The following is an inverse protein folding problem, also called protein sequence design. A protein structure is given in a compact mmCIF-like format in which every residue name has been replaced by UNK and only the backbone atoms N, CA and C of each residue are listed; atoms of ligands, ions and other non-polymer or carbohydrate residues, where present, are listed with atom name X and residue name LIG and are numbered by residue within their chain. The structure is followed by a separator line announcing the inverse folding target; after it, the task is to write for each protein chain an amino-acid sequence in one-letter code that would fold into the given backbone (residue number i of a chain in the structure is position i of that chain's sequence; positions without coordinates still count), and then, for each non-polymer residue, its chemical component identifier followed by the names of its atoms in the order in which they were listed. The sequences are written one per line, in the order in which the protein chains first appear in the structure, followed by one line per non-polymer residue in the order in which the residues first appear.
data_IF_972619765973
#
_entry.id   IF_972619765973
#
_cell.length_a   1.000
_cell.length_b   1.000
_cell.length_c   1.000
_cell.angle_alpha   90.00
_cell.angle_beta   90.00
_cell.angle_gamma   90.00
#
_symmetry.space_group_name_H-M   'P 1'
#
loop_
_entity.id
_entity.type
_entity.pdbx_description
1 polymer ?
#
# COMPACT_ATOMS: atom_id res chain seq x y z
N UNK A 1 9.44 -15.38 -10.32
CA UNK A 1 8.89 -14.17 -10.13
C UNK A 1 8.90 -13.89 -8.39
N UNK A 2 9.67 -13.34 -7.84
CA UNK A 2 9.64 -12.83 -6.39
C UNK A 2 9.25 -11.49 -6.28
N UNK A 3 7.95 -11.47 -5.45
CA UNK A 3 6.97 -10.33 -5.33
C UNK A 3 6.97 -10.03 -3.81
N UNK A 4 6.52 -8.71 -3.23
CA UNK A 4 6.01 -8.49 -2.12
C UNK A 4 4.90 -7.99 -1.89
N UNK A 5 3.93 -8.47 -1.23
CA UNK A 5 2.07 -8.03 -1.00
C UNK A 5 2.63 -7.39 0.03
N UNK A 6 1.72 -6.26 0.32
CA UNK A 6 1.48 -5.62 1.92
C UNK A 6 0.10 -5.57 1.43
N UNK A 7 -0.59 -6.63 2.89
CA UNK A 7 -1.72 -7.13 2.72
C UNK A 7 -2.70 -7.08 3.96
N UNK A 8 -4.05 -6.62 4.05
CA UNK A 8 -4.81 -7.34 4.88
C UNK A 8 -5.94 -7.61 4.73
N UNK A 9 -5.43 -8.92 5.46
CA UNK A 9 -6.30 -10.55 5.20
C UNK A 9 -7.89 -10.01 4.99
N UNK A 10 -8.45 -9.42 6.07
CA UNK A 10 -9.68 -8.34 6.10
C UNK A 10 -10.03 -7.83 4.77
N UNK A 11 -9.44 -7.40 4.03
CA UNK A 11 -9.78 -6.78 2.89
C UNK A 11 -9.75 -7.66 1.66
N UNK A 12 -10.86 -8.02 1.19
CA UNK A 12 -11.45 -8.21 -0.30
C UNK A 12 -10.76 -8.09 -1.15
N UNK A 13 -10.62 -6.77 -1.37
CA UNK A 13 -9.10 -6.90 -2.86
C UNK A 13 -7.82 -7.29 -2.55
N UNK A 14 -7.66 -7.21 -1.27
CA UNK A 14 -6.23 -7.34 -1.12
C UNK A 14 -6.01 -9.18 -1.09
N UNK A 15 -7.28 -9.65 -0.57
CA UNK A 15 -7.20 -11.36 -0.87
C UNK A 15 -7.66 -11.70 -2.22
N UNK A 16 -8.43 -11.19 -3.19
CA UNK A 16 -8.17 -11.43 -4.43
C UNK A 16 -6.41 -11.37 -5.13
N UNK A 17 -5.80 -9.88 -4.93
CA UNK A 17 -4.68 -10.09 -4.96
C UNK A 17 -3.63 -11.00 -4.90
N UNK A 18 -3.94 -11.73 -3.85
CA UNK A 18 -2.77 -12.53 -3.15
C UNK A 18 -3.18 -13.46 -3.90
N UNK A 19 -4.68 -14.26 -4.15
CA UNK A 19 -4.70 -15.48 -4.61
C UNK A 19 -4.25 -15.45 -6.10
N UNK A 20 -4.55 -14.41 -7.16
CA UNK A 20 -3.90 -14.06 -8.33
C UNK A 20 -2.49 -14.47 -8.48
N UNK A 21 -1.47 -13.54 -7.78
CA UNK A 21 -0.11 -13.77 -7.54
C UNK A 21 0.24 -15.51 -7.21
N UNK A 22 -0.35 -16.18 -6.09
CA UNK A 22 -0.35 -17.32 -6.00
C UNK A 22 -1.09 -18.04 -7.31
N UNK A 23 -1.55 -18.09 -7.90
CA UNK A 23 -2.25 -18.86 -9.48
C UNK A 23 -0.72 -18.48 -10.41
N UNK A 24 -0.16 -17.23 -10.14
CA UNK A 24 0.62 -17.11 -11.16
C UNK A 24 2.06 -17.44 -10.90
N UNK A 25 2.16 -18.71 -9.82
CA UNK A 25 3.07 -19.02 -9.77
C UNK A 25 4.41 -18.22 -8.55
N UNK A 26 3.64 -16.54 -8.38
CA UNK A 26 5.22 -16.29 -7.83
C UNK A 26 5.42 -16.51 -6.46
N UNK A 27 6.98 -16.25 -6.27
CA UNK A 27 7.28 -16.46 -4.77
C UNK A 27 7.22 -14.87 -4.40
N UNK A 28 6.39 -15.80 -3.03
CA UNK A 28 5.47 -14.32 -1.88
C UNK A 28 5.73 -14.21 -0.96
N UNK A 29 6.09 -12.72 -0.91
CA UNK A 29 6.65 -12.29 1.01
C UNK A 29 5.01 -11.83 1.12
N UNK A 30 4.53 -11.75 2.13
CA UNK A 30 3.37 -11.36 2.84
C UNK A 30 3.74 -10.27 4.18
N UNK A 31 3.15 -9.25 3.68
CA UNK A 31 3.70 -8.37 4.75
C UNK A 31 2.01 -7.46 4.79
N UNK A 32 2.07 -8.29 6.63
CA UNK A 32 0.92 -7.84 6.91
C UNK A 32 0.74 -6.30 7.14
N UNK A 33 0.88 -5.30 6.86
CA UNK A 33 0.85 -4.04 7.55
C UNK A 33 0.27 -2.96 8.35
N UNK A 34 -0.64 -3.93 8.85
CA UNK A 34 -1.47 -3.48 10.06
C UNK A 34 -0.84 -3.92 11.39
N UNK A 35 0.13 -5.12 11.23
CA UNK A 35 0.78 -5.79 12.45
C UNK A 35 2.02 -5.32 12.61
N UNK A 36 2.70 -5.82 11.15
CA UNK A 36 4.14 -5.22 11.32
C UNK A 36 4.44 -4.19 10.18
N UNK A 37 4.04 -3.24 11.08
CA UNK A 37 4.37 -1.49 10.75
C UNK A 37 5.21 -0.95 10.01
N UNK A 38 5.23 -0.02 9.06
CA UNK A 38 6.09 0.12 8.28
C UNK A 38 6.66 1.39 8.74
N UNK A 39 8.11 1.70 8.61
CA UNK A 39 8.74 2.92 9.33
C UNK A 39 8.31 3.98 8.04
N UNK A 40 9.17 5.25 8.50
CA UNK A 40 8.96 6.37 7.82
C UNK A 40 10.16 5.91 6.44
N UNK A 41 10.87 5.60 6.99
CA UNK A 41 12.22 5.17 5.74
C UNK A 41 11.32 4.05 4.68
N UNK A 42 10.93 3.09 5.29
CA UNK A 42 10.33 2.17 4.47
C UNK A 42 9.19 2.57 3.48
N UNK A 43 8.02 3.47 4.11
CA UNK A 43 7.65 4.13 3.31
C UNK A 43 7.76 4.72 2.70
N UNK A 44 8.61 5.83 2.82
CA UNK A 44 9.47 6.66 1.65
C UNK A 44 9.69 5.72 0.40
N UNK A 45 10.59 4.87 0.72
CA UNK A 45 11.05 4.08 0.02
C UNK A 45 10.00 3.30 -0.98
N UNK A 46 8.66 3.01 -0.56
CA UNK A 46 7.64 2.09 -1.40
C UNK A 46 7.07 3.44 -1.81
N UNK A 47 6.57 4.59 -1.69
CA UNK A 47 6.22 5.45 -2.35
C UNK A 47 6.85 5.86 -3.49
N UNK A 48 8.67 5.86 -3.44
CA UNK A 48 9.15 6.05 -4.57
C UNK A 48 9.08 4.73 -5.49
N UNK A 49 9.01 3.38 -5.28
CA UNK A 49 9.25 2.34 -6.44
C UNK A 49 7.13 2.93 -7.04
N UNK A 50 6.52 3.20 -5.93
CA UNK A 50 5.07 3.53 -6.50
C UNK A 50 4.96 4.65 -7.81
N UNK A 51 5.98 5.66 -7.47
CA UNK A 51 6.26 6.35 -8.28
C UNK A 51 4.61 7.74 -8.15
N UNK A 52 4.52 7.55 -6.96
CA UNK A 52 2.91 8.26 -6.95
C UNK A 52 3.47 9.22 -5.79
N UNK A 53 3.13 10.28 -5.41
CA UNK A 53 2.83 11.32 -4.12
C UNK A 53 1.96 10.71 -3.13
N UNK A 54 2.89 11.29 -1.61
CA UNK A 54 1.93 10.29 -0.37
C UNK A 54 0.58 9.98 -0.43
N UNK A 55 -0.23 12.11 -0.91
CA UNK A 55 -1.76 12.25 -0.71
C UNK A 55 -2.49 11.06 -1.84
N UNK A 56 -1.39 10.37 -2.74
CA UNK A 56 -2.15 9.48 -3.61
C UNK A 56 -2.25 8.22 -2.96
N UNK A 57 -1.52 7.89 -1.64
CA UNK A 57 -1.87 6.67 -1.43
C UNK A 57 -2.85 6.53 -0.31
N UNK A 58 -3.37 7.44 0.36
CA UNK A 58 -4.36 7.78 1.37
C UNK A 58 -5.62 6.82 1.00
N UNK A 59 -6.17 7.02 1.90
CA UNK A 59 -7.47 6.28 2.04
C UNK A 59 -8.34 7.46 3.06
N UNK A 60 -8.98 8.24 1.73
CA UNK A 60 -9.48 9.09 2.01
C UNK A 60 -10.91 8.94 2.60
N UNK A 61 -11.82 7.98 2.61
CA UNK A 61 -13.18 7.77 2.96
C UNK A 61 -12.78 7.28 4.36
N UNK A 62 -11.51 6.95 4.94
CA UNK A 62 -11.30 6.70 7.03
C UNK A 62 -11.80 7.53 7.71
N UNK A 63 -12.73 7.36 8.36
CA UNK A 63 -13.47 8.71 9.42
C UNK A 63 -11.56 9.02 10.16
N UNK A 64 -10.67 8.81 10.40
CA UNK A 64 -9.57 9.40 11.38
C UNK A 64 -9.12 10.41 9.81
N UNK A 65 -9.26 9.76 8.61
CA UNK A 65 -8.76 11.38 7.65
C UNK A 65 -9.59 12.31 7.64
N UNK A 66 -11.04 11.81 7.36
CA UNK A 66 -12.10 13.07 7.62
C UNK A 66 -11.76 14.13 9.31
N UNK A 67 -11.82 12.99 10.36
CA UNK A 67 -11.82 14.05 11.72
C UNK A 67 -10.33 15.01 11.44
N UNK A 68 -9.29 14.34 11.56
CA UNK A 68 -7.68 14.50 12.25
C UNK A 68 -7.26 15.18 10.71
N UNK A 69 -7.76 15.35 9.61
CA UNK A 69 -6.71 15.45 8.54
C UNK A 69 -7.21 16.31 7.61
N UNK A 70 -8.58 15.96 7.26
CA UNK A 70 -9.08 16.38 5.80
C UNK A 70 -8.86 18.06 5.88
N UNK A 71 -9.32 18.86 4.73
CA UNK A 71 -9.00 20.31 4.55
C UNK A 71 -8.04 20.90 5.49
N UNK A 72 -6.86 20.05 5.86
CA UNK A 72 -5.80 20.64 6.48
C UNK A 72 -4.62 20.56 5.19
N UNK A 73 -3.74 22.20 5.49
CA UNK A 73 -2.96 22.21 3.83
C UNK A 73 -1.21 21.04 4.86
N UNK A 74 -1.38 19.83 4.21
CA UNK A 74 -0.06 18.99 5.19
C UNK A 74 0.57 18.85 3.84
N UNK A 75 2.33 19.05 4.47
CA UNK A 75 3.23 18.69 3.78
C UNK A 75 3.10 16.89 3.53
N UNK A 76 4.05 16.39 2.33
CA UNK A 76 4.01 15.31 2.49
C UNK A 76 4.89 14.78 3.36
N UNK A 77 5.94 14.99 3.91
CA UNK A 77 6.45 14.40 5.48
C UNK A 77 5.56 14.72 6.00
N UNK A 78 4.43 15.60 6.47
CA UNK A 78 3.33 14.73 7.29
C UNK A 78 2.39 14.18 6.90
N UNK A 79 1.87 14.01 6.05
CA UNK A 79 1.10 13.05 5.05
C UNK A 79 1.35 11.26 5.03
N UNK A 80 3.13 11.20 5.13
CA UNK A 80 3.92 9.71 5.39
C UNK A 80 3.70 9.53 7.09
N UNK A 81 3.54 10.72 7.87
CA UNK A 81 3.90 10.65 9.32
C UNK A 81 2.22 10.05 9.75
N UNK A 82 1.22 10.60 8.72
CA UNK A 82 0.15 10.53 9.37
C UNK A 82 -0.10 9.23 8.53
N UNK A 83 0.70 8.51 7.71
CA UNK A 83 0.12 6.90 7.46
C UNK A 83 0.67 6.04 8.30
N UNK A 84 2.39 6.61 8.80
CA UNK A 84 2.93 5.79 9.82
C UNK A 84 2.44 5.74 10.84
N UNK A 85 1.51 6.35 11.80
CA UNK A 85 1.00 5.93 12.65
C UNK A 85 -0.75 5.89 12.85
N UNK A 86 -1.34 5.51 11.80
CA UNK A 86 -2.27 5.60 11.55
C UNK A 86 -2.43 4.58 10.34
N UNK A 87 -1.77 3.17 10.40
CA UNK A 87 -1.46 2.22 8.82
C UNK A 87 -2.90 2.17 7.93
N UNK A 88 -3.64 2.24 8.54
CA UNK A 88 -5.43 2.42 8.04
C UNK A 88 -5.64 3.24 6.98
N UNK A 89 -4.89 4.10 6.95
CA UNK A 89 -5.11 5.73 6.27
C UNK A 89 -3.99 4.74 4.19
N UNK A 90 -3.08 3.96 4.76
CA UNK A 90 -2.55 3.18 3.60
C UNK A 90 -3.52 2.54 2.84
N UNK A 91 -3.42 3.01 1.29
CA UNK A 91 -4.01 1.94 0.22
C UNK A 91 -3.81 0.77 0.39
N UNK A 92 -4.53 -0.32 -0.23
CA UNK A 92 -3.91 -1.95 -0.15
C UNK A 92 -4.88 -1.99 -1.12
N UNK A 93 -4.20 -3.59 -2.03
CA UNK A 93 -2.75 -4.07 -1.52
C UNK A 93 -1.61 -3.09 -2.72
N UNK A 94 -0.60 -3.42 -2.03
CA UNK A 94 0.47 -2.99 -2.64
C UNK A 94 0.96 -4.31 -3.09
N UNK A 95 1.73 -4.69 -4.59
CA UNK A 95 2.38 -5.40 -4.87
C UNK A 95 3.60 -4.67 -5.40
N UNK A 96 4.60 -5.20 -4.43
CA UNK A 96 5.98 -4.74 -5.18
C UNK A 96 7.26 -5.63 -5.68
N UNK A 97 7.68 -5.42 -7.01
CA UNK A 97 8.69 -6.89 -6.95
C UNK A 97 10.23 -5.63 -7.54
N UNK A 98 11.18 -6.53 -8.78
CA UNK A 98 12.23 -5.73 -8.78
C UNK A 98 12.02 -4.86 -10.39
N UNK A 99 10.93 -4.83 -10.65
CA UNK A 99 9.81 -3.88 -11.66
C UNK A 99 9.32 -2.78 -10.83
N UNK A 100 9.35 -2.55 -9.89
CA UNK A 100 8.53 -1.56 -9.46
C UNK A 100 7.35 -1.93 -8.50
N UNK A 101 6.42 -1.26 -8.29
CA UNK A 101 5.33 -1.33 -7.34
C UNK A 101 4.41 -0.48 -7.69
N UNK A 102 3.27 -1.30 -7.69
CA UNK A 102 1.37 -0.87 -7.56
C UNK A 102 0.90 -1.00 -6.60
N UNK A 103 -0.66 0.12 -6.95
CA UNK A 103 -1.81 -0.60 -6.02
C UNK A 103 -2.45 -1.03 -6.69
N UNK A 104 -2.39 -2.56 -6.44
CA UNK A 104 -3.61 -3.70 -7.09
C UNK A 104 -4.68 -3.13 -7.11
N UNK A 105 -5.47 -1.88 -7.47
CA UNK A 105 -6.57 -1.61 -7.69
C UNK A 105 -6.79 -1.05 -9.07
N UNK A 106 -7.61 -1.63 -9.77
CA UNK A 106 -7.75 -2.81 -10.24
C UNK A 106 -6.84 -3.96 -10.59
N UNK A 107 -7.70 -5.04 -9.86
CA UNK A 107 -6.42 -6.52 -9.98
C UNK A 107 -5.42 -6.51 -11.29
N UNK A 108 -6.03 -5.66 -12.70
CA UNK A 108 -5.39 -5.89 -13.31
C UNK A 108 -3.79 -5.13 -13.27
N UNK A 109 -3.64 -4.55 -12.64
CA UNK A 109 -2.44 -3.52 -12.36
C UNK A 109 -1.16 -4.30 -12.05
N UNK A 110 -1.76 -5.10 -11.36
CA UNK A 110 -0.45 -6.33 -10.57
C UNK A 110 0.27 -6.63 -11.55
N UNK A 111 -0.39 -7.16 -12.87
CA UNK A 111 0.45 -7.64 -13.82
C UNK A 111 1.54 -6.68 -14.73
N UNK A 112 1.85 -5.02 -13.95
CA UNK A 112 2.78 -4.52 -14.65
C UNK A 112 4.00 -4.53 -13.63
N UNK A 113 3.97 -5.60 -12.38
CA UNK A 113 5.22 -5.85 -11.92
C UNK A 113 5.74 -6.86 -11.96
N UNK A 114 4.95 -8.03 -12.24
CA UNK A 114 5.26 -9.72 -12.48
C UNK A 114 5.20 -10.05 -13.90
#
# INVERSE_FOLDING_TARGET
MEVTIYHNPRCRKSREALSFLEEKSCKITVVEYLKDLLSTEELRALLNDLNIRPIELVRKNESIWKEQFKGRDLSDTAIIEAMVQNPKLIERPIIKSKKGAVVGRPLERVQEVI
#
